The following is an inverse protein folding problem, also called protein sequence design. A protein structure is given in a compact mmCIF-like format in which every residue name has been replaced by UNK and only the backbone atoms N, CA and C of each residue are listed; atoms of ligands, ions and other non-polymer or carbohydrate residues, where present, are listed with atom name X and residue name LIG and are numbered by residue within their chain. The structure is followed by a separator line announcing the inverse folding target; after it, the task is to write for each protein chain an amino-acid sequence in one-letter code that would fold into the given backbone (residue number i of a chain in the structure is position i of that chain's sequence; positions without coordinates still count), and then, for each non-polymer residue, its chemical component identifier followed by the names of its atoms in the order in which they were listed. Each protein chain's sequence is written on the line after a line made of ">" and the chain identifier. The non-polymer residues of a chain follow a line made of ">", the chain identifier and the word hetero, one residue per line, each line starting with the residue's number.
data_IF_944672858473
#
_entry.id   IF_944672858473
#
_cell.length_a   1.000
_cell.length_b   1.000
_cell.length_c   1.000
_cell.angle_alpha   90.00
_cell.angle_beta   90.00
_cell.angle_gamma   90.00
#
_symmetry.space_group_name_H-M   'P 1'
#
loop_
_entity.id
_entity.type
_entity.pdbx_description
1 polymer ?
#
# COMPACT_ATOMS: atom_id res chain seq x y z
N UNK A 1 11.87 -34.46 -12.79
CA UNK A 1 11.12 -33.75 -12.58
C UNK A 1 11.45 -33.39 -10.89
N UNK A 2 12.64 -31.95 -10.99
CA UNK A 2 13.33 -32.18 -9.96
C UNK A 2 12.60 -30.88 -8.66
N UNK A 3 12.30 -32.01 -7.70
CA UNK A 3 11.32 -30.97 -6.50
C UNK A 3 11.97 -29.96 -5.93
N UNK A 4 11.47 -28.86 -6.48
CA UNK A 4 11.86 -27.40 -6.33
C UNK A 4 11.58 -27.81 -5.22
N UNK A 5 12.85 -26.83 -4.35
CA UNK A 5 12.60 -26.62 -2.66
C UNK A 5 11.79 -25.74 -2.64
N UNK A 6 10.36 -26.11 -2.26
CA UNK A 6 9.43 -25.08 -2.37
C UNK A 6 9.38 -24.22 -0.93
N UNK A 7 9.60 -22.42 -1.13
CA UNK A 7 9.63 -21.74 -0.03
C UNK A 7 8.44 -21.50 1.14
N UNK A 8 8.62 -21.60 2.10
CA UNK A 8 8.00 -21.42 3.23
C UNK A 8 6.90 -20.02 2.92
N UNK A 9 6.06 -20.23 3.10
CA UNK A 9 5.11 -18.62 3.42
C UNK A 9 5.61 -18.20 4.46
N UNK A 10 6.17 -18.66 5.46
CA UNK A 10 6.66 -18.03 7.23
C UNK A 10 7.87 -17.51 6.42
N UNK A 11 8.61 -18.05 6.24
CA UNK A 11 9.89 -17.53 5.23
C UNK A 11 9.84 -16.04 4.81
N UNK A 12 9.27 -16.33 3.65
CA UNK A 12 8.76 -15.70 2.95
C UNK A 12 8.28 -14.23 3.49
N UNK A 13 7.36 -14.32 4.54
CA UNK A 13 6.63 -13.34 5.19
C UNK A 13 7.81 -12.97 5.76
N UNK A 14 8.78 -13.06 6.82
CA UNK A 14 10.17 -13.21 8.01
C UNK A 14 11.00 -12.09 6.53
N UNK A 15 11.13 -12.68 5.61
CA UNK A 15 12.28 -12.40 4.64
C UNK A 15 11.35 -10.67 4.02
N UNK A 16 10.13 -10.36 3.98
CA UNK A 16 9.79 -9.38 3.36
C UNK A 16 9.19 -8.27 4.60
N UNK A 17 9.58 -8.58 5.78
CA UNK A 17 9.37 -7.63 6.85
C UNK A 17 10.51 -7.08 7.39
N UNK A 18 11.99 -8.16 6.83
CA UNK A 18 13.57 -7.37 6.99
C UNK A 18 13.66 -6.75 5.80
N UNK A 19 13.03 -7.26 4.11
CA UNK A 19 12.88 -6.07 2.95
C UNK A 19 12.35 -4.82 3.28
N UNK A 20 11.09 -4.98 4.06
CA UNK A 20 10.64 -3.67 4.27
C UNK A 20 11.62 -2.48 5.65
N UNK A 21 12.13 -3.44 6.36
CA UNK A 21 13.04 -2.39 7.62
C UNK A 21 14.21 -1.88 6.74
N UNK A 22 14.59 -2.64 5.80
CA UNK A 22 16.17 -2.12 4.98
C UNK A 22 15.70 -0.87 4.29
N UNK A 23 14.37 -1.18 3.26
CA UNK A 23 13.82 -0.06 2.72
C UNK A 23 13.61 1.28 3.50
N UNK A 24 12.76 1.14 4.71
CA UNK A 24 12.52 1.94 5.79
C UNK A 24 13.80 2.65 6.27
N UNK A 25 15.40 2.18 6.56
CA UNK A 25 16.30 2.48 6.97
C UNK A 25 16.85 3.04 5.62
N UNK A 26 16.63 2.96 4.19
CA UNK A 26 17.13 3.66 2.81
C UNK A 26 16.60 4.84 2.66
N UNK A 27 15.27 4.87 2.95
CA UNK A 27 14.76 6.30 2.92
C UNK A 27 14.95 7.07 3.93
N UNK A 28 15.32 6.93 4.88
CA UNK A 28 16.12 7.72 6.32
C UNK A 28 17.28 8.33 5.53
N UNK A 29 18.16 7.07 5.10
CA UNK A 29 19.44 7.22 4.71
C UNK A 29 19.86 8.10 3.23
N UNK A 30 18.85 8.30 2.64
CA UNK A 30 18.71 9.30 1.80
C UNK A 30 17.77 10.73 1.68
N UNK A 31 17.67 11.06 3.39
CA UNK A 31 16.60 11.98 3.57
C UNK A 31 17.81 13.35 3.71
N UNK A 32 19.19 13.53 3.70
CA UNK A 32 19.47 14.24 3.61
C UNK A 32 20.15 14.86 2.06
N UNK A 33 20.22 13.91 1.28
CA UNK A 33 19.97 13.86 -0.43
C UNK A 33 18.71 14.73 -0.35
N UNK A 34 17.68 14.41 -0.43
CA UNK A 34 16.70 14.81 -0.57
C UNK A 34 16.45 15.98 -0.67
N UNK A 35 17.21 16.97 0.78
CA UNK A 35 17.20 18.85 0.75
C UNK A 35 17.53 19.02 -0.46
N UNK A 36 18.45 18.42 -1.26
CA UNK A 36 18.58 18.89 -2.60
C UNK A 36 17.87 19.51 -3.67
N UNK A 37 16.51 19.21 -3.52
CA UNK A 37 15.31 19.20 -4.02
C UNK A 37 14.70 20.72 -3.75
N UNK A 38 14.22 21.73 -4.38
CA UNK A 38 13.24 22.73 -3.90
C UNK A 38 11.87 22.73 -3.80
N UNK A 39 11.45 22.54 -2.88
CA UNK A 39 10.15 22.43 -2.40
C UNK A 39 9.13 23.48 -2.53
N UNK A 40 7.93 23.37 -3.83
CA UNK A 40 6.62 24.11 -3.63
C UNK A 40 6.25 24.92 -2.31
N UNK A 41 6.40 26.04 -2.45
CA UNK A 41 5.39 26.84 -1.30
C UNK A 41 4.24 26.56 -1.15
N UNK A 42 3.12 27.14 -0.59
CA UNK A 42 2.12 26.92 -0.50
C UNK A 42 1.10 28.41 -1.34
N UNK A 43 0.54 28.23 -2.09
CA UNK A 43 -0.13 29.23 -3.00
C UNK A 43 -1.02 29.82 -2.17
N UNK A 44 -1.14 30.73 -1.46
CA UNK A 44 -2.39 31.62 -0.63
C UNK A 44 -3.74 31.60 -1.74
N UNK A 45 -3.51 31.78 -3.02
CA UNK A 45 -4.51 31.91 -3.95
C UNK A 45 -5.11 30.59 -4.27
N UNK A 46 -4.62 29.32 -4.01
CA UNK A 46 -4.85 27.87 -4.01
C UNK A 46 -6.34 27.26 -3.01
N UNK A 47 -6.75 27.89 -2.25
CA UNK A 47 -7.65 27.39 -1.83
C UNK A 47 -7.64 26.42 -0.55
N UNK A 48 -6.11 25.96 -0.27
CA UNK A 48 -6.02 24.91 1.07
C UNK A 48 -5.89 23.44 0.37
N UNK A 49 -5.70 22.92 -0.55
CA UNK A 49 -5.36 21.38 -0.80
C UNK A 49 -3.95 21.46 -0.80
N UNK A 50 -2.75 21.99 -0.86
CA UNK A 50 -1.52 22.13 -1.03
C UNK A 50 -0.47 20.71 -0.31
N UNK A 51 -0.30 20.35 -1.24
CA UNK A 51 0.61 18.96 -0.91
C UNK A 51 1.88 19.55 -0.32
N UNK A 52 2.39 19.57 0.61
CA UNK A 52 3.94 20.66 1.30
C UNK A 52 5.11 19.52 1.01
N UNK A 53 5.16 18.32 0.48
CA UNK A 53 6.01 17.42 -0.26
C UNK A 53 6.21 17.57 -2.03
N UNK A 54 5.31 18.56 -2.58
CA UNK A 54 5.70 18.78 -3.89
C UNK A 54 6.72 19.31 -4.52
N UNK A 55 7.40 19.01 -5.54
CA UNK A 55 8.66 19.73 -6.50
C UNK A 55 8.18 20.92 -6.63
N UNK A 56 9.09 22.23 -6.42
CA UNK A 56 8.64 23.57 -7.18
C UNK A 56 8.41 23.71 -8.48
N UNK A 57 9.85 23.16 -9.32
CA UNK A 57 9.87 22.89 -10.87
C UNK A 57 9.34 21.47 -11.62
N UNK A 58 8.52 21.03 -11.39
CA UNK A 58 8.47 19.75 -11.85
C UNK A 58 9.07 19.35 -13.08
N UNK A 59 9.38 18.40 -13.33
CA UNK A 59 10.44 18.16 -14.95
C UNK A 59 8.97 17.23 -15.42
N UNK A 60 9.87 16.82 -16.92
CA UNK A 60 8.61 15.52 -17.71
C UNK A 60 9.09 14.85 -17.06
N UNK A 61 10.35 14.10 -16.72
CA UNK A 61 10.95 13.18 -15.70
C UNK A 61 10.32 12.69 -14.44
N UNK A 62 10.21 13.73 -13.57
CA UNK A 62 9.65 13.52 -12.08
C UNK A 62 8.35 13.07 -12.33
N UNK A 63 7.23 13.61 -13.11
CA UNK A 63 5.78 13.48 -13.14
C UNK A 63 5.66 11.80 -14.28
N UNK A 64 6.68 11.35 -15.88
CA UNK A 64 6.23 10.62 -16.14
C UNK A 64 7.08 9.87 -15.73
N UNK A 65 7.58 9.13 -14.81
CA UNK A 65 8.34 8.17 -14.33
C UNK A 65 7.76 7.98 -12.71
N UNK A 66 6.66 8.41 -12.12
CA UNK A 66 5.44 8.11 -11.28
C UNK A 66 4.14 7.76 -11.73
N UNK A 67 4.27 8.28 -12.77
CA UNK A 67 3.13 7.59 -13.08
C UNK A 67 2.96 6.43 -14.16
N UNK A 68 4.03 6.28 -14.67
CA UNK A 68 5.15 5.25 -16.02
C UNK A 68 4.78 4.15 -14.69
N UNK A 69 5.46 4.40 -13.44
CA UNK A 69 5.49 3.47 -12.37
C UNK A 69 4.42 3.18 -11.32
N UNK A 70 3.34 3.72 -11.60
CA UNK A 70 2.05 3.24 -11.15
C UNK A 70 1.42 2.28 -11.75
N UNK A 71 1.47 3.12 -13.23
CA UNK A 71 0.61 2.24 -13.97
C UNK A 71 1.16 0.51 -14.56
N UNK A 72 2.33 0.60 -14.77
CA UNK A 72 2.78 -0.47 -15.02
C UNK A 72 2.91 -1.33 -13.76
N UNK A 73 2.87 -0.84 -12.56
CA UNK A 73 3.22 -2.03 -10.98
C UNK A 73 1.84 -2.45 -10.94
N UNK A 74 0.41 -1.64 -11.32
CA UNK A 74 -0.28 -1.74 -10.74
C UNK A 74 -1.45 -2.92 -12.14
N UNK A 75 -0.70 -2.65 -13.39
CA UNK A 75 -0.99 -3.89 -14.21
C UNK A 75 -0.62 -5.24 -14.36
N UNK A 76 0.53 -4.86 -13.74
CA UNK A 76 1.28 -6.41 -13.77
C UNK A 76 0.91 -6.70 -12.58
N UNK A 77 0.51 -5.98 -11.22
CA UNK A 77 -0.20 -7.43 -10.05
C UNK A 77 -2.01 -7.89 -10.58
N UNK A 78 -2.16 -6.84 -10.94
CA UNK A 78 -3.77 -6.81 -11.85
C UNK A 78 -3.88 -8.28 -12.49
N UNK A 79 -2.60 -7.99 -13.71
CA UNK A 79 -2.40 -9.51 -14.12
C UNK A 79 -1.92 -10.89 -13.79
N UNK A 80 -1.48 -10.28 -12.33
CA UNK A 80 -1.52 -11.43 -11.41
C UNK A 80 -2.26 -12.09 -10.82
N UNK A 81 -3.14 -11.19 -10.36
CA UNK A 81 -4.31 -11.46 -9.42
C UNK A 81 -4.96 -11.94 -10.46
N UNK A 82 -5.10 -11.95 -11.88
CA UNK A 82 -5.82 -12.59 -13.04
C UNK A 82 -5.57 -14.04 -13.19
N UNK A 83 -3.83 -13.79 -13.16
CA UNK A 83 -3.72 -15.46 -13.40
C UNK A 83 -3.61 -16.35 -12.45
N UNK A 84 -3.83 -16.02 -11.10
CA UNK A 84 -4.01 -16.01 -9.64
C UNK A 84 -5.24 -16.83 -9.91
N UNK A 85 -6.40 -16.11 -10.31
CA UNK A 85 -8.09 -16.92 -10.05
C UNK A 85 -8.21 -17.88 -11.18
N UNK A 86 -7.33 -17.29 -12.20
CA UNK A 86 -7.77 -18.63 -13.58
C UNK A 86 -7.14 -19.35 -13.54
N UNK A 87 -5.93 -19.19 -13.01
CA UNK A 87 -4.77 -20.56 -13.27
C UNK A 87 -4.29 -21.22 -12.09
N UNK A 88 -4.27 -20.89 -10.94
CA UNK A 88 -3.98 -20.99 -10.20
C UNK A 88 -4.77 -21.94 -8.96
N UNK A 89 -4.28 -22.56 -8.24
CA UNK A 89 -4.61 -23.52 -7.42
C UNK A 89 -5.24 -22.60 -6.20
N UNK A 90 -5.97 -22.56 -5.79
CA UNK A 90 -6.77 -21.56 -4.63
C UNK A 90 -6.81 -22.58 -3.10
N UNK A 91 -6.44 -23.45 -3.09
CA UNK A 91 -6.34 -23.97 -1.93
C UNK A 91 -5.01 -23.78 -1.02
N UNK A 92 -5.35 -23.45 0.39
CA UNK A 92 -4.07 -22.63 0.76
C UNK A 92 -3.37 -23.43 1.17
N UNK A 93 -2.06 -23.57 1.05
CA UNK A 93 -0.63 -24.18 1.41
C UNK A 93 0.54 -23.44 2.23
N UNK A 94 1.32 -23.97 2.81
CA UNK A 94 2.61 -23.45 3.67
C UNK A 94 3.38 -22.94 2.97
N UNK A 95 3.58 -23.07 1.59
CA UNK A 95 4.38 -23.09 0.63
C UNK A 95 3.55 -21.93 -0.63
N UNK A 96 4.68 -21.32 -0.73
CA UNK A 96 4.86 -20.42 -1.89
C UNK A 96 4.90 -21.52 -3.51
N UNK A 97 3.39 -20.70 -4.15
CA UNK A 97 3.05 -20.99 -5.26
C UNK A 97 3.75 -20.15 -6.27
N UNK A 98 4.19 -20.20 -7.52
CA UNK A 98 4.70 -19.19 -8.99
C UNK A 98 4.36 -18.24 -8.36
N UNK A 99 2.53 -17.80 -8.14
CA UNK A 99 1.59 -16.61 -8.42
C UNK A 99 2.33 -16.32 -7.49
N UNK A 100 2.68 -16.32 -6.44
CA UNK A 100 3.43 -15.84 -5.09
C UNK A 100 4.58 -15.07 -5.23
N UNK A 101 5.80 -16.05 -5.93
CA UNK A 101 6.72 -15.25 -6.24
C UNK A 101 7.09 -14.42 -7.29
N UNK A 102 6.03 -14.42 -8.49
CA UNK A 102 5.80 -13.34 -9.48
C UNK A 102 5.46 -12.03 -8.57
N UNK A 103 4.56 -12.05 -7.43
CA UNK A 103 4.02 -11.10 -6.65
C UNK A 103 4.72 -10.28 -6.02
N UNK A 104 5.39 -11.09 -5.43
CA UNK A 104 6.99 -10.81 -4.57
C UNK A 104 7.74 -9.79 -5.05
N UNK A 105 8.06 -11.03 -6.11
CA UNK A 105 9.13 -10.45 -7.23
C UNK A 105 8.91 -8.56 -7.83
N UNK A 106 7.46 -8.58 -8.26
CA UNK A 106 7.37 -7.58 -8.80
C UNK A 106 7.05 -6.28 -8.15
N UNK A 107 6.66 -6.39 -6.85
CA UNK A 107 6.22 -5.45 -5.62
C UNK A 107 7.92 -5.43 -5.38
N UNK A 108 8.53 -6.46 -5.44
CA UNK A 108 10.06 -5.85 -4.74
C UNK A 108 11.02 -4.95 -5.78
N UNK A 109 11.03 -5.15 -7.26
CA UNK A 109 11.31 -4.26 -8.21
C UNK A 109 10.95 -3.34 -8.02
N UNK A 110 9.19 -2.96 -8.13
CA UNK A 110 9.05 -1.52 -7.70
C UNK A 110 9.10 -0.93 -6.49
N UNK A 111 9.31 -1.46 -5.09
CA UNK A 111 9.58 -0.69 -4.79
C UNK A 111 10.81 -0.16 -4.62
N UNK A 112 12.11 -0.71 -4.92
CA UNK A 112 13.37 -0.20 -5.28
C UNK A 112 13.33 0.38 -6.46
N UNK A 113 12.89 0.49 -7.09
CA UNK A 113 12.28 1.83 -8.18
C UNK A 113 11.54 2.67 -7.99
N UNK A 114 10.99 2.86 -7.21
CA UNK A 114 10.69 3.90 -6.37
C UNK A 114 10.98 4.85 -5.87
N UNK A 115 12.32 4.08 -5.30
CA UNK A 115 13.16 4.84 -3.97
C UNK A 115 14.02 5.40 -5.13
N UNK A 116 14.72 4.33 -5.84
CA UNK A 116 15.31 5.11 -6.88
C UNK A 116 14.74 6.47 -7.98
N UNK A 117 13.57 6.97 -8.17
CA UNK A 117 12.61 7.55 -8.51
C UNK A 117 12.81 8.85 -7.81
N UNK A 118 12.25 8.63 -6.46
CA UNK A 118 12.48 9.70 -5.71
C UNK A 118 13.89 9.88 -5.13
N UNK A 119 14.97 9.38 -5.20
CA UNK A 119 16.30 9.50 -5.20
C UNK A 119 16.88 10.84 -6.41
N UNK A 120 16.20 10.25 -7.67
CA UNK A 120 16.80 10.98 -9.00
C UNK A 120 15.77 12.11 -9.63
N UNK A 121 14.79 12.10 -8.71
CA UNK A 121 13.42 12.73 -9.79
C UNK A 121 12.49 13.29 -8.57
N UNK A 122 13.08 12.93 -7.34
CA UNK A 122 11.72 13.36 -6.30
C UNK A 122 10.44 13.23 -6.24
N UNK A 123 10.05 13.84 -6.96
CA UNK A 123 8.03 13.92 -7.11
C UNK A 123 7.23 12.43 -7.36
N UNK A 124 6.14 12.62 -7.01
CA UNK A 124 5.26 11.35 -7.19
C UNK A 124 3.97 11.83 -7.72
N UNK A 125 2.89 10.89 -8.11
CA UNK A 125 1.54 11.42 -8.61
C UNK A 125 1.11 12.73 -7.70
N UNK A 126 1.27 12.61 -6.36
CA UNK A 126 0.86 14.17 -5.62
C UNK A 126 0.88 15.77 -6.56
N UNK A 127 2.02 15.23 -7.54
CA UNK A 127 2.20 17.15 -8.15
C UNK A 127 0.96 17.21 -8.94
N UNK A 128 0.21 15.95 -9.59
CA UNK A 128 -0.73 15.99 -10.82
C UNK A 128 -2.02 16.06 -9.95
N UNK A 129 -2.24 15.63 -8.92
CA UNK A 129 -3.48 15.21 -8.21
C UNK A 129 -3.94 15.56 -6.73
N UNK A 130 -5.03 16.18 -6.11
CA UNK A 130 -4.75 16.43 -4.61
C UNK A 130 -4.64 15.26 -3.72
N UNK A 131 -4.35 15.59 -2.77
CA UNK A 131 -3.95 14.43 -1.66
C UNK A 131 -5.12 13.92 -0.96
N UNK A 132 -6.58 14.41 -1.82
CA UNK A 132 -7.35 13.64 -1.04
C UNK A 132 -7.61 12.20 -2.05
N UNK A 133 -7.76 12.24 -3.05
CA UNK A 133 -7.66 11.59 -4.18
C UNK A 133 -6.51 9.87 -3.55
N UNK A 134 -5.89 10.40 -2.50
CA UNK A 134 -5.15 8.76 -2.21
C UNK A 134 -6.02 8.69 -0.84
N UNK A 135 -6.64 9.55 -0.03
CA UNK A 135 -7.16 9.24 1.23
C UNK A 135 -8.39 8.45 0.62
N UNK A 136 -9.12 8.92 -0.35
CA UNK A 136 -10.77 8.59 -1.00
C UNK A 136 -10.04 6.80 -1.57
N UNK A 137 -9.09 6.54 -1.89
CA UNK A 137 -8.60 5.14 -1.84
C UNK A 137 -8.57 3.81 -0.96
N UNK A 138 -7.49 4.67 0.07
CA UNK A 138 -7.58 3.88 1.87
C UNK A 138 -9.03 4.01 1.96
N UNK A 139 -9.36 4.87 1.83
CA UNK A 139 -11.21 4.88 2.32
C UNK A 139 -11.94 3.55 2.16
N UNK A 140 -11.51 3.36 0.42
CA UNK A 140 -12.62 2.47 -0.57
C UNK A 140 -12.11 1.00 -0.08
N UNK A 141 -10.64 0.70 0.56
CA UNK A 141 -10.54 -0.19 1.11
C UNK A 141 -10.81 -0.53 2.05
N UNK A 142 -10.98 0.25 2.86
CA UNK A 142 -11.40 0.16 4.45
C UNK A 142 -12.51 -0.28 4.61
N UNK A 143 -14.00 0.31 3.75
CA UNK A 143 -14.90 0.04 3.48
C UNK A 143 -15.13 -1.35 2.82
N UNK A 144 -14.45 -1.75 2.13
CA UNK A 144 -14.06 -3.13 1.56
C UNK A 144 -13.98 -4.35 2.49
N UNK A 145 -13.36 -3.66 3.31
CA UNK A 145 -12.48 -4.76 4.56
C UNK A 145 -13.80 -4.78 5.48
N UNK A 146 -13.97 -3.63 5.97
CA UNK A 146 -15.41 -3.86 6.83
C UNK A 146 -16.81 -4.64 6.50
N UNK A 147 -17.20 -4.16 5.22
CA UNK A 147 -18.03 -5.40 4.75
C UNK A 147 -17.57 -6.87 4.51
N UNK A 148 -16.30 -6.69 4.31
CA UNK A 148 -16.02 -8.39 4.40
C UNK A 148 -15.84 -9.11 5.82
N UNK A 149 -15.34 -8.22 6.81
CA UNK A 149 -15.32 -8.66 7.98
C UNK A 149 -16.95 -8.54 8.95
N UNK A 150 -17.80 -7.78 8.14
CA UNK A 150 -18.82 -8.14 9.11
C UNK A 150 -19.04 -9.23 9.37
N UNK A 151 -19.05 -10.09 8.78
CA UNK A 151 -19.74 -11.88 9.17
C UNK A 151 -18.63 -12.08 10.26
N UNK A 152 -17.54 -11.57 10.24
CA UNK A 152 -16.63 -12.54 11.38
C UNK A 152 -16.77 -11.15 12.53
N UNK A 153 -16.71 -9.75 12.50
CA UNK A 153 -16.89 -9.08 13.78
C UNK A 153 -17.83 -8.46 13.96
N UNK A 154 -18.67 -8.26 12.71
CA UNK A 154 -20.22 -7.34 12.94
C UNK A 154 -19.38 -5.71 12.23
N UNK A 155 -20.54 -4.81 12.21
CA UNK A 155 -20.24 -3.61 11.87
C UNK A 155 -20.31 -2.44 12.92
N UNK A 156 -21.09 -2.68 13.57
CA UNK A 156 -21.60 -1.54 14.51
C UNK A 156 -21.67 -2.38 16.33
N UNK A 157 -21.02 -2.35 17.05
CA UNK A 157 -20.59 -3.26 18.68
C UNK A 157 -20.75 -4.29 18.19
N UNK A 158 -20.36 -5.25 17.40
CA UNK A 158 -20.81 -6.30 17.19
C UNK A 158 -22.35 -7.02 16.27
N UNK A 159 -23.06 -5.88 15.89
CA UNK A 159 -24.25 -6.16 15.36
C UNK A 159 -24.21 -6.56 13.41
N UNK A 160 -24.09 -7.24 13.12
CA UNK A 160 -24.13 -8.15 11.65
C UNK A 160 -24.99 -7.26 10.51
N UNK A 161 -24.83 -7.54 9.94
CA UNK A 161 -25.61 -6.26 8.83
C UNK A 161 -25.82 -8.10 7.78
N UNK A 162 -27.03 -7.95 7.34
CA UNK A 162 -27.53 -9.47 6.51
C UNK A 162 -26.96 -8.97 5.19
N UNK A 163 -26.06 -9.13 4.39
CA UNK A 163 -25.81 -9.08 3.03
C UNK A 163 -26.16 -10.11 2.71
N UNK A 164 -26.64 -10.14 1.53
CA UNK A 164 -26.62 -11.28 -0.12
C UNK A 164 -25.19 -11.98 -0.10
N UNK A 165 -25.34 -13.53 -0.07
CA UNK A 165 -24.58 -14.51 0.13
C UNK A 165 -23.32 -13.77 -1.83
N UNK A 166 -23.78 -13.46 -2.81
CA UNK A 166 -23.37 -13.17 -3.80
C UNK A 166 -22.31 -11.86 -3.53
N UNK A 167 -22.87 -10.94 -2.93
CA UNK A 167 -22.34 -9.74 -2.57
C UNK A 167 -21.25 -10.08 -1.88
N UNK A 168 -20.69 -11.11 -1.00
CA UNK A 168 -19.90 -11.20 0.16
C UNK A 168 -19.03 -12.31 -1.13
N UNK A 169 -19.04 -12.72 -2.03
CA UNK A 169 -18.59 -13.58 -2.72
C UNK A 169 -18.23 -12.37 -4.02
N UNK A 170 -18.94 -11.90 -4.45
CA UNK A 170 -18.42 -10.51 -5.01
C UNK A 170 -17.07 -9.72 -4.48
N UNK A 171 -17.31 -9.44 -3.15
CA UNK A 171 -16.21 -9.12 -2.39
C UNK A 171 -14.50 -9.76 -2.40
N UNK A 172 -15.49 -10.99 -2.19
CA UNK A 172 -14.04 -11.95 -1.72
C UNK A 172 -13.60 -11.89 -3.57
N UNK A 173 -13.96 -12.11 -4.10
CA UNK A 173 -13.23 -12.46 -5.47
C UNK A 173 -12.44 -11.18 -6.35
N UNK A 174 -12.94 -10.04 -5.59
CA UNK A 174 -12.53 -8.72 -6.59
C UNK A 174 -11.41 -7.86 -5.22
N UNK A 175 -11.40 -7.90 -3.86
CA UNK A 175 -11.13 -7.19 -3.31
C UNK A 175 -9.42 -7.40 -3.59
N UNK A 176 -8.99 -7.98 -4.04
CA UNK A 176 -7.72 -8.29 -4.72
C UNK A 176 -6.94 -6.75 -5.70
N UNK A 177 -8.07 -6.76 -6.27
CA UNK A 177 -7.76 -5.85 -7.72
C UNK A 177 -7.83 -4.14 -6.35
N UNK A 178 -9.11 -4.22 -5.93
CA UNK A 178 -9.00 -2.73 -4.99
C UNK A 178 -7.91 -2.87 -4.54
N UNK A 179 -7.44 -3.52 -3.70
CA UNK A 179 -6.79 -3.65 -2.08
C UNK A 179 -5.57 -2.81 -2.91
N UNK A 180 -4.94 -3.94 -4.02
CA UNK A 180 -3.34 -3.37 -4.95
C UNK A 180 -3.74 -2.38 -5.55
N UNK A 181 -4.79 -1.94 -6.11
CA UNK A 181 -4.97 -0.23 -6.54
C UNK A 181 -4.84 0.49 -5.72
N UNK A 182 -5.74 0.58 -4.25
CA UNK A 182 -5.39 1.77 -3.20
C UNK A 182 -4.05 1.96 -2.73
N UNK A 183 -3.59 0.41 -3.03
CA UNK A 183 -2.12 0.49 -1.97
C UNK A 183 -1.37 0.82 -2.96
N UNK A 184 -1.01 0.61 -4.27
CA UNK A 184 -0.22 0.76 -5.24
C UNK A 184 0.02 2.54 -5.83
N UNK A 185 -1.93 3.08 -5.62
CA UNK A 185 -1.60 4.27 -5.96
C UNK A 185 -1.11 5.18 -4.83
N UNK A 186 -1.37 4.70 -3.44
CA UNK A 186 -1.22 5.79 -2.53
C UNK A 186 0.60 5.57 -2.54
N UNK A 187 0.88 4.32 -2.60
CA UNK A 187 2.36 4.27 -2.46
C UNK A 187 3.11 4.69 -3.95
N UNK A 188 2.97 4.93 -5.16
CA UNK A 188 3.77 6.18 -5.83
C UNK A 188 2.92 7.81 -5.79
N UNK A 189 2.19 7.73 -4.97
CA UNK A 189 1.25 9.06 -4.88
C UNK A 189 2.23 9.88 -3.90
N UNK A 190 3.14 9.56 -2.87
CA UNK A 190 3.96 10.00 -2.09
C UNK A 190 5.14 9.89 -2.67
N UNK A 191 6.27 11.45 -2.59
CA UNK A 191 7.68 11.05 -2.53
C UNK A 191 7.96 9.83 -1.53
N UNK A 192 9.03 9.33 -1.34
CA UNK A 192 9.88 8.79 -0.13
C UNK A 192 10.62 9.61 0.39
N UNK A 193 9.97 10.34 1.08
CA UNK A 193 10.93 11.58 1.91
C UNK A 193 10.94 10.77 3.56
N UNK A 194 12.12 11.42 3.89
CA UNK A 194 12.75 10.94 5.77
C UNK A 194 11.69 11.46 6.52
N UNK A 195 10.20 11.56 6.47
CA UNK A 195 9.58 12.09 7.47
C UNK A 195 9.25 10.56 8.22
N UNK A 196 8.35 10.75 9.78
CA UNK A 196 7.90 9.62 10.49
C UNK A 196 6.92 9.27 10.15
N UNK A 197 6.18 10.29 9.17
CA UNK A 197 5.02 9.94 8.93
C UNK A 197 4.46 9.32 7.51
N UNK A 198 5.89 9.64 6.61
CA UNK A 198 6.18 8.58 5.25
C UNK A 198 6.61 7.57 5.52
N UNK A 199 7.89 7.15 6.37
CA UNK A 199 8.76 6.09 6.88
C UNK A 199 7.77 4.78 7.46
N UNK A 200 6.76 5.08 8.30
CA UNK A 200 5.55 4.44 8.80
C UNK A 200 4.30 4.31 7.80
N UNK A 201 4.27 5.21 6.85
CA UNK A 201 3.28 5.08 5.80
C UNK A 201 3.62 3.68 4.57
N UNK A 202 4.92 4.22 4.09
CA UNK A 202 5.64 3.52 3.40
C UNK A 202 5.98 1.82 3.88
N UNK A 203 6.57 1.82 5.14
CA UNK A 203 6.62 0.31 6.10
C UNK A 203 4.94 -0.26 5.62
N UNK A 204 4.02 0.41 6.28
CA UNK A 204 2.58 -0.23 6.21
C UNK A 204 1.94 -0.57 4.60
N UNK A 205 2.58 0.16 3.43
CA UNK A 205 1.65 -0.26 2.42
C UNK A 205 2.82 -1.38 1.86
N UNK A 206 4.19 -1.54 2.18
CA UNK A 206 4.91 -2.80 1.57
C UNK A 206 4.35 -4.07 2.88
N UNK A 207 3.91 -3.78 3.98
CA UNK A 207 2.90 -4.82 4.25
C UNK A 207 1.61 -5.02 3.74
N UNK A 208 1.06 -4.45 3.20
CA UNK A 208 -0.11 -4.19 2.69
C UNK A 208 0.18 -5.38 1.48
N UNK A 209 1.10 -4.65 0.63
CA UNK A 209 1.70 -5.77 -0.86
C UNK A 209 2.34 -6.82 -0.73
N UNK A 210 2.59 -7.16 0.72
CA UNK A 210 3.47 -8.68 1.66
C UNK A 210 2.07 -9.51 1.39
N UNK A 211 1.34 -8.79 2.62
CA UNK A 211 0.04 -9.79 2.63
C UNK A 211 -0.53 -10.21 1.28
N UNK A 212 -1.08 -9.30 -0.01
CA UNK A 212 -1.06 -9.63 -1.26
C UNK A 212 -0.37 -10.47 -2.00
N UNK A 213 0.64 -10.16 -1.72
CA UNK A 213 1.69 -11.41 -2.41
C UNK A 213 1.46 -12.79 -1.97
N UNK A 214 1.11 -12.72 -0.86
CA UNK A 214 0.96 -14.17 0.05
C UNK A 214 -0.47 -14.87 -0.14
N UNK A 215 -1.40 -14.10 -1.50
CA UNK A 215 -2.36 -15.19 -1.83
C UNK A 215 -2.63 -17.02 -1.57
N UNK A 216 -3.66 -17.11 -1.51
CA UNK A 216 -3.97 -18.85 -0.97
C UNK A 216 -2.26 -19.83 -0.62
N UNK A 217 -1.93 -18.75 0.32
CA UNK A 217 -0.73 -19.38 1.69
C UNK A 217 -1.70 -19.01 2.93
N UNK A 218 -1.15 -19.53 4.02
CA UNK A 218 -1.60 -19.91 4.84
C UNK A 218 -1.34 -18.38 5.50
N UNK A 219 0.22 -18.24 4.88
CA UNK A 219 0.64 -16.81 5.59
C UNK A 219 0.03 -15.42 5.61
N UNK A 220 -1.46 -15.59 4.52
CA UNK A 220 -2.47 -14.76 4.22
C UNK A 220 -3.26 -14.82 5.10
N UNK A 221 -3.86 -15.74 5.71
CA UNK A 221 -4.67 -15.65 6.79
C UNK A 221 -4.06 -15.62 8.45
N UNK A 222 -3.01 -15.44 8.68
CA UNK A 222 -2.45 -15.31 9.71
C UNK A 222 -3.31 -14.12 10.13
N UNK A 223 -4.16 -14.97 11.62
CA UNK A 223 -4.70 -13.72 12.47
C UNK A 223 -3.46 -12.77 13.28
N UNK A 224 -2.84 -13.11 13.63
CA UNK A 224 -1.47 -12.66 14.14
C UNK A 224 -0.89 -10.68 13.07
N UNK A 225 -0.51 -11.84 12.08
CA UNK A 225 0.23 -10.69 11.10
C UNK A 225 -1.33 -9.97 10.40
N UNK A 226 -2.28 -10.13 9.69
CA UNK A 226 -3.74 -9.06 9.64
C UNK A 226 -3.90 -8.41 10.73
N UNK A 227 -3.63 -8.66 11.86
CA UNK A 227 -4.27 -7.92 13.12
C UNK A 227 -2.78 -6.76 12.96
N UNK A 228 -1.52 -7.06 13.29
CA UNK A 228 -0.47 -6.19 12.72
C UNK A 228 -0.63 -5.61 11.85
N UNK A 229 -0.98 -5.64 10.26
CA UNK A 229 -1.57 -4.84 9.65
C UNK A 229 -2.80 -3.61 9.83
N UNK A 230 -3.73 -4.24 10.68
CA UNK A 230 -5.13 -3.65 10.74
C UNK A 230 -4.50 -2.61 11.99
N UNK A 231 -3.75 -2.92 12.60
CA UNK A 231 -3.58 -1.82 13.44
C UNK A 231 -2.68 -1.17 13.22
N UNK A 232 -1.47 -1.02 12.39
CA UNK A 232 -0.44 -0.78 11.92
C UNK A 232 -0.75 0.94 11.43
N UNK A 233 -2.25 0.77 11.16
CA UNK A 233 -2.66 2.15 10.21
C UNK A 233 -3.17 3.31 11.07
N UNK A 234 -3.15 2.86 12.53
CA UNK A 234 -3.54 4.04 13.40
C UNK A 234 -2.39 4.69 13.67
N UNK A 235 -0.90 4.34 14.03
CA UNK A 235 0.16 4.89 14.17
C UNK A 235 0.26 6.24 12.63
N UNK A 236 -0.23 5.58 11.82
CA UNK A 236 0.38 6.22 10.32
C UNK A 236 -0.96 7.45 10.23
N UNK A 237 -2.06 6.87 10.42
CA UNK A 237 -2.88 7.97 9.98
C UNK A 237 -2.79 9.11 11.48
N UNK A 238 -2.51 8.80 12.47
CA UNK A 238 -2.38 9.76 13.83
C UNK A 238 -0.73 10.80 13.44
N UNK A 239 -0.18 10.25 12.80
CA UNK A 239 1.08 11.06 12.16
C UNK A 239 0.55 11.87 11.15
N UNK A 240 -0.58 11.47 9.82
CA UNK A 240 -0.56 12.32 9.33
C UNK A 240 -1.62 13.58 9.72
N UNK A 241 -2.61 13.25 10.40
CA UNK A 241 -3.69 14.09 10.78
C UNK A 241 -2.77 15.17 11.90
N UNK A 242 -1.63 14.73 12.59
CA UNK A 242 -1.20 15.70 13.28
C UNK A 242 -0.28 17.05 12.55
N UNK A 243 0.87 16.28 10.74
CA UNK A 243 1.22 17.19 10.14
C UNK A 243 -0.12 17.89 9.13
N UNK A 244 -1.12 17.71 9.01
CA UNK A 244 -2.13 18.23 8.57
C UNK A 244 -3.07 19.29 9.28
N UNK A 245 -2.56 19.57 10.91
CA UNK A 245 -3.30 20.77 11.27
C UNK A 245 -4.35 18.95 12.20
N UNK A 246 -3.90 19.43 13.91
CA UNK A 246 -4.10 18.42 14.52
C UNK A 246 -5.73 18.41 15.17
N UNK A 247 -7.25 19.22 13.87
CA UNK A 247 -8.56 19.10 14.69
C UNK A 247 -8.82 17.55 13.28
N UNK A 248 -8.37 17.21 12.37
CA UNK A 248 -7.86 15.97 11.69
C UNK A 248 -8.19 14.99 12.73
N UNK A 249 -7.71 14.42 13.44
CA UNK A 249 -7.07 13.73 14.61
C UNK A 249 -7.97 12.63 14.96
N UNK A 250 -9.15 13.35 14.96
CA UNK A 250 -10.30 13.10 15.73
C UNK A 250 -11.11 12.01 14.26
N UNK A 251 -11.12 12.30 13.00
CA UNK A 251 -11.90 11.40 11.81
C UNK A 251 -11.39 10.65 11.96
N UNK A 252 -9.77 10.21 12.57
CA UNK A 252 -9.41 8.57 12.99
C UNK A 252 -9.85 7.72 14.23
N UNK A 253 -10.63 8.69 15.00
CA UNK A 253 -10.81 7.72 16.55
C UNK A 253 -12.11 6.98 15.68
N UNK A 254 -12.61 7.23 15.11
CA UNK A 254 -14.20 6.40 14.40
C UNK A 254 -14.11 5.69 12.81
N UNK A 255 -13.36 5.41 13.09
CA UNK A 255 -13.26 4.31 11.76
C UNK A 255 -12.50 3.05 12.01
N UNK A 256 -11.59 2.31 13.05
CA UNK A 256 -11.03 1.03 13.19
C UNK A 256 -11.87 -0.01 13.86
#
# INVERSE_FOLDING_TARGET
>A
MLAANQIEDRKALDWGIIFTVIISLSIVAIGVWLTNYELAEPDPALGGFFYEWQLANPTFWSRATAWVGFAVHNLLIWGTIYWAQERSNRKYTNTLKPVNMIALGINGVFIVLHLLQTIFFYDGIAQDLPSWTAQFTVIMMLFVIMMMENRRRGMFFGKKLSFRKEFYDWLKRYHGYAFSFAVIYTFWFHPMVATLGHIVGFAYVIFVMLQGSLVFTKAHLNRKWIFLIEIMVLPHAAFVAINQGGGLVYMFMFGF
#
